data_IF_287711091752
#
_entry.id   IF_287711091752
#
_cell.length_a   1.000
_cell.length_b   1.000
_cell.length_c   1.000
_cell.angle_alpha   90.00
_cell.angle_beta   90.00
_cell.angle_gamma   90.00
#
_symmetry.space_group_name_H-M   'P 1'
#
loop_
_entity.id
_entity.type
_entity.pdbx_description
1 polymer ?
#
# COMPACT_ATOMS: atom_id res chain seq x y z
N UNK A 1 -17.77 12.11 -12.12
CA UNK A 1 -17.03 11.29 -10.76
C UNK A 1 -16.40 10.19 -11.34
N UNK A 2 -16.06 9.05 -12.08
CA UNK A 2 -14.86 8.30 -12.60
C UNK A 2 -13.54 8.99 -12.87
N UNK A 3 -13.55 10.31 -13.58
CA UNK A 3 -12.51 10.56 -14.03
C UNK A 3 -11.70 11.16 -12.87
N UNK A 4 -12.03 11.89 -12.02
CA UNK A 4 -11.44 12.35 -10.80
C UNK A 4 -11.22 11.35 -9.54
N UNK A 5 -11.74 10.57 -9.63
CA UNK A 5 -11.48 9.40 -8.77
C UNK A 5 -10.26 8.55 -9.11
N UNK A 6 -10.76 8.33 -10.50
CA UNK A 6 -8.99 7.31 -11.55
C UNK A 6 -7.99 8.06 -11.12
N UNK A 7 -7.88 9.65 -11.45
CA UNK A 7 -6.68 10.57 -11.47
C UNK A 7 -6.00 10.33 -9.79
N UNK A 8 -7.03 10.68 -9.15
CA UNK A 8 -7.05 10.15 -7.26
C UNK A 8 -5.99 8.85 -6.57
N UNK A 9 -6.26 8.17 -7.37
CA UNK A 9 -6.00 6.76 -6.75
C UNK A 9 -4.95 6.22 -7.52
N UNK A 10 -4.97 6.87 -9.35
CA UNK A 10 -3.67 6.20 -10.30
C UNK A 10 -1.98 7.27 -9.35
N UNK A 11 -2.56 8.26 -8.82
CA UNK A 11 -1.64 9.22 -8.46
C UNK A 11 -1.27 8.65 -6.61
N UNK A 12 -2.00 8.35 -6.26
CA UNK A 12 -1.31 8.05 -4.47
C UNK A 12 -1.04 6.29 -4.69
N UNK A 13 -1.84 5.88 -5.06
CA UNK A 13 -1.13 4.29 -5.25
C UNK A 13 -0.52 3.97 -6.27
N UNK A 14 0.06 5.03 -7.00
CA UNK A 14 1.48 4.55 -7.87
C UNK A 14 2.18 4.78 -6.92
N UNK A 15 2.33 5.73 -5.85
CA UNK A 15 3.12 6.46 -4.79
C UNK A 15 3.69 5.57 -3.56
N UNK A 16 2.54 4.84 -3.66
CA UNK A 16 2.58 3.34 -2.68
C UNK A 16 3.47 2.41 -3.70
N UNK A 17 2.83 2.39 -4.73
CA UNK A 17 3.55 0.95 -5.64
C UNK A 17 5.41 1.34 -5.60
N UNK A 18 5.45 2.44 -6.29
CA UNK A 18 6.93 2.74 -6.63
C UNK A 18 7.41 3.09 -5.40
N UNK A 19 7.28 3.25 -4.46
CA UNK A 19 8.01 3.14 -3.10
C UNK A 19 8.18 2.10 -2.65
N UNK A 20 7.37 0.96 -2.77
CA UNK A 20 7.68 -0.45 -2.62
C UNK A 20 8.78 -1.25 -3.46
N UNK A 21 8.70 -0.74 -4.33
CA UNK A 21 9.41 -1.48 -6.00
C UNK A 21 10.95 -0.52 -5.51
N UNK A 22 10.92 0.59 -5.29
CA UNK A 22 12.05 1.41 -4.99
C UNK A 22 12.52 0.93 -3.49
N UNK A 23 11.58 0.55 -2.82
CA UNK A 23 12.27 -0.56 -1.28
C UNK A 23 12.78 -1.81 -1.81
N UNK A 24 12.01 -2.36 -2.02
CA UNK A 24 12.74 -4.12 -3.21
C UNK A 24 13.37 -4.19 -3.70
N UNK A 25 13.76 -3.29 -4.69
CA UNK A 25 14.91 -3.03 -5.32
C UNK A 25 16.40 -2.66 -5.07
N UNK A 26 16.19 -1.07 -4.28
CA UNK A 26 17.21 -0.35 -3.91
C UNK A 26 17.23 0.26 -2.61
N UNK A 27 17.03 -0.67 -1.24
CA UNK A 27 16.96 -0.34 -0.15
C UNK A 27 17.67 0.37 0.16
N UNK A 28 18.87 0.82 0.15
CA UNK A 28 19.61 2.14 0.76
C UNK A 28 19.44 3.67 -0.29
N UNK A 29 18.53 3.48 -1.23
CA UNK A 29 17.63 4.65 -1.87
C UNK A 29 16.15 4.43 -1.04
N UNK A 30 15.61 3.43 -0.82
CA UNK A 30 14.77 3.73 0.06
C UNK A 30 14.25 4.37 1.46
N UNK A 31 15.93 3.59 2.08
CA UNK A 31 16.36 4.20 3.76
C UNK A 31 16.51 6.00 2.90
N UNK A 32 17.32 6.10 2.34
CA UNK A 32 18.06 8.16 2.14
C UNK A 32 16.40 8.74 1.75
N UNK A 33 15.81 8.49 1.17
CA UNK A 33 14.42 8.82 0.91
C UNK A 33 13.03 8.35 1.86
N UNK A 34 13.06 7.99 2.65
CA UNK A 34 12.29 7.67 4.20
C UNK A 34 11.62 6.89 3.93
N UNK A 35 11.65 6.38 3.01
CA UNK A 35 10.65 5.19 2.39
C UNK A 35 10.90 3.38 3.01
N UNK A 36 11.45 3.82 4.12
CA UNK A 36 11.68 2.36 5.12
C UNK A 36 13.03 3.19 6.29
N UNK A 37 12.87 2.11 6.87
CA UNK A 37 13.48 2.50 8.16
C UNK A 37 15.24 2.05 7.84
N UNK A 38 15.69 3.13 8.14
CA UNK A 38 16.92 2.24 8.73
C UNK A 38 17.50 1.63 9.77
N UNK A 39 18.62 0.76 9.22
CA UNK A 39 19.03 -0.85 10.06
C UNK A 39 19.24 -0.70 11.14
N UNK A 40 19.96 0.63 11.17
CA UNK A 40 20.14 1.05 12.49
C UNK A 40 19.07 1.29 13.24
N UNK A 41 18.39 1.99 13.16
CA UNK A 41 17.04 2.53 14.05
C UNK A 41 16.19 1.73 14.21
N UNK A 42 16.16 0.07 14.02
CA UNK A 42 15.19 -1.16 14.12
C UNK A 42 16.17 -2.38 14.71
N UNK A 43 14.84 -3.34 15.00
CA UNK A 43 15.12 -4.33 15.23
C UNK A 43 15.36 -5.21 13.63
N UNK A 44 16.95 -5.75 13.90
CA UNK A 44 16.93 -7.20 12.72
C UNK A 44 16.28 -8.04 12.57
N UNK A 45 14.89 -8.32 12.95
CA UNK A 45 13.55 -8.71 13.20
C UNK A 45 12.94 -8.58 11.98
N UNK A 46 12.60 -7.30 12.65
CA UNK A 46 12.14 -6.05 12.24
C UNK A 46 12.08 -5.52 10.43
N UNK A 47 13.42 -5.18 10.69
CA UNK A 47 14.20 -5.00 9.04
C UNK A 47 13.80 -5.86 8.02
N UNK A 48 14.63 -7.30 8.22
CA UNK A 48 14.29 -8.48 7.73
C UNK A 48 13.06 -8.77 7.54
N UNK A 49 11.67 -8.74 8.36
CA UNK A 49 10.36 -8.53 7.76
C UNK A 49 9.55 -7.49 6.74
N UNK A 50 10.38 -6.33 6.96
CA UNK A 50 9.73 -4.83 5.71
C UNK A 50 10.73 -5.46 4.78
N UNK A 51 11.84 -5.79 4.67
CA UNK A 51 12.19 -6.13 3.67
C UNK A 51 11.47 -6.91 2.76
N UNK A 52 10.77 -8.37 3.13
CA UNK A 52 10.00 -9.22 2.55
C UNK A 52 8.70 -8.57 2.21
N UNK A 53 8.34 -7.97 3.19
CA UNK A 53 6.96 -7.12 2.34
C UNK A 53 7.13 -6.01 1.60
N UNK A 54 8.40 -5.39 1.30
CA UNK A 54 8.11 -4.58 0.25
C UNK A 54 8.67 -5.30 -1.18
N UNK A 55 9.42 -6.51 -1.19
CA UNK A 55 9.16 -7.26 -2.69
C UNK A 55 7.43 -7.90 -2.72
N UNK A 56 7.02 -8.49 -1.28
CA UNK A 56 5.94 -8.90 -1.62
C UNK A 56 4.81 -7.50 -2.71
N UNK A 57 5.03 -6.84 -1.63
CA UNK A 57 4.25 -6.00 -2.35
C UNK A 57 4.40 -4.98 -3.61
N UNK A 58 5.36 -4.98 -4.10
CA UNK A 58 5.68 -4.51 -5.26
C UNK A 58 4.99 -5.54 -6.26
N UNK A 59 4.94 -6.63 -5.95
CA UNK A 59 4.60 -8.07 -6.97
C UNK A 59 2.61 -7.64 -7.09
N UNK A 60 2.70 -6.95 -5.68
CA UNK A 60 0.86 -7.44 -5.84
C UNK A 60 -0.04 -6.43 -5.73
N UNK A 61 0.53 -5.06 -5.31
CA UNK A 61 -0.10 -3.64 -4.89
C UNK A 61 -0.32 -3.17 -6.38
N UNK A 62 0.39 -3.33 -7.60
CA UNK A 62 0.74 -2.89 -8.61
C UNK A 62 -0.88 -2.74 -9.21
N UNK A 63 -1.94 -3.51 -9.21
CA UNK A 63 -3.14 -3.47 -9.42
C UNK A 63 -3.75 -2.40 -9.75
N UNK A 64 -3.98 -1.40 -8.34
CA UNK A 64 -4.67 -0.31 -7.69
C UNK A 64 -3.87 0.43 -8.84
N UNK A 65 -3.15 1.01 -9.23
CA UNK A 65 -2.56 2.09 -9.80
C UNK A 65 -3.03 1.39 -11.43
N UNK A 66 -3.32 0.71 -11.87
CA UNK A 66 -3.69 0.00 -13.07
C UNK A 66 -5.15 0.29 -13.11
N UNK A 67 -6.01 0.09 -12.27
CA UNK A 67 -7.09 0.16 -11.88
C UNK A 67 -7.58 1.67 -12.39
N UNK A 68 -6.97 2.85 -11.23
CA UNK A 68 -6.90 4.18 -11.92
C UNK A 68 -6.47 4.80 -13.12
N UNK A 69 -5.84 3.71 -13.74
CA UNK A 69 -5.48 4.48 -15.39
C UNK A 69 -7.16 4.04 -15.98
N UNK A 70 -7.15 2.82 -15.81
CA UNK A 70 -8.64 2.14 -16.50
C UNK A 70 -9.71 2.96 -16.46
N UNK A 71 -9.66 3.58 -14.86
CA UNK A 71 -10.99 4.69 -14.40
C UNK A 71 -11.09 5.69 -15.40
N UNK A 72 -9.38 6.08 -15.96
CA UNK A 72 -9.55 7.77 -16.47
C UNK A 72 -9.95 7.34 -17.71
N UNK A 73 -9.25 6.28 -18.50
CA UNK A 73 -9.77 5.58 -19.91
C UNK A 73 -11.35 5.15 -20.30
N UNK A 74 -11.89 5.13 -19.17
CA UNK A 74 -13.31 4.77 -18.83
C UNK A 74 -13.50 3.20 -19.45
N UNK A 75 -12.46 2.53 -19.01
CA UNK A 75 -12.44 1.29 -19.43
C UNK A 75 -13.48 -0.05 -18.56
N UNK A 76 -13.98 -0.88 -18.70
CA UNK A 76 -15.47 -1.53 -17.85
C UNK A 76 -14.42 -2.47 -17.18
N UNK A 77 -13.01 -2.72 -17.72
CA UNK A 77 -12.08 -3.74 -16.71
C UNK A 77 -11.32 -3.48 -15.34
N UNK A 78 -11.78 -1.55 -15.31
CA UNK A 78 -11.45 -1.12 -14.05
C UNK A 78 -11.64 -1.93 -12.86
N UNK A 79 -13.44 -2.47 -12.47
CA UNK A 79 -13.70 -2.45 -11.88
C UNK A 79 -13.33 -4.07 -11.30
N UNK A 80 -12.76 -4.87 -12.39
CA UNK A 80 -11.48 -6.32 -11.74
C UNK A 80 -10.52 -5.94 -11.55
N UNK A 81 -10.08 -5.03 -12.21
CA UNK A 81 -8.71 -4.44 -11.25
C UNK A 81 -9.23 -3.51 -10.02
N UNK A 82 -10.19 -3.05 -9.68
CA UNK A 82 -9.96 -2.53 -8.52
C UNK A 82 -10.27 -3.19 -7.41
N UNK A 83 -11.57 -4.47 -7.78
CA UNK A 83 -11.53 -5.38 -6.77
C UNK A 83 -10.37 -6.36 -6.71
N UNK A 84 -9.44 -6.83 -7.16
CA UNK A 84 -8.19 -7.11 -6.92
C UNK A 84 -7.44 -6.49 -6.11
N UNK A 85 -7.03 -4.90 -6.90
CA UNK A 85 -6.31 -4.24 -5.91
C UNK A 85 -7.09 -3.51 -4.96
N UNK A 86 -7.75 -3.42 -4.83
CA UNK A 86 -8.88 -2.96 -3.26
C UNK A 86 -8.19 -4.22 -2.40
N UNK A 87 -8.71 -5.45 -2.69
CA UNK A 87 -7.76 -6.41 -1.90
C UNK A 87 -6.84 -6.53 -1.23
N UNK A 88 -5.75 -6.59 -2.88
CA UNK A 88 -4.30 -6.46 -2.27
C UNK A 88 -4.28 -5.20 -1.08
N UNK A 89 -4.45 -4.17 -1.64
CA UNK A 89 -3.87 -2.81 -0.02
C UNK A 89 -4.78 -3.16 1.05
N UNK A 90 -5.93 -3.79 1.12
CA UNK A 90 -6.91 -4.39 2.25
C UNK A 90 -5.75 -5.17 3.28
N UNK A 91 -5.24 -6.16 2.41
CA UNK A 91 -3.66 -7.01 3.02
C UNK A 91 -2.87 -6.27 3.13
N UNK A 92 -2.23 -5.58 2.17
CA UNK A 92 -1.07 -5.08 2.65
C UNK A 92 -0.72 -3.84 3.64
N UNK A 93 -2.10 -2.79 4.00
CA UNK A 93 -2.07 -2.29 5.18
C UNK A 93 -2.72 -2.78 6.17
N UNK A 94 -3.41 -3.67 6.29
CA UNK A 94 -4.10 -4.73 7.46
C UNK A 94 -2.70 -6.09 8.43
N UNK A 95 -2.05 -6.16 7.10
CA UNK A 95 -0.78 -6.92 7.21
C UNK A 95 0.21 -6.29 8.18
N UNK A 96 0.81 -4.71 7.48
CA UNK A 96 1.36 -4.00 7.93
C UNK A 96 1.13 -3.40 9.35
N UNK A 97 0.12 -3.19 9.49
CA UNK A 97 -0.55 -2.67 10.98
C UNK A 97 -0.21 -3.58 12.00
N UNK A 98 -0.98 -4.76 11.83
CA UNK A 98 -0.92 -5.94 12.58
C UNK A 98 0.47 -6.55 12.99
N UNK A 99 1.12 -6.68 12.38
CA UNK A 99 2.78 -6.91 12.26
C UNK A 99 3.40 -6.33 13.52
N UNK A 100 3.59 -4.59 12.63
CA UNK A 100 3.72 -3.43 13.92
C UNK A 100 3.16 -3.16 14.71
N UNK A 101 1.96 -3.87 15.44
CA UNK A 101 1.06 -3.76 16.92
C UNK A 101 1.62 -4.61 17.70
N UNK A 102 2.07 -5.89 17.02
CA UNK A 102 2.29 -7.38 18.11
C UNK A 102 4.34 -7.27 18.03
N UNK A 103 4.34 -6.91 17.04
CA UNK A 103 6.17 -6.48 17.41
C UNK A 103 6.13 -5.27 18.52
N UNK A 104 5.53 -4.31 18.45
CA UNK A 104 5.37 -3.74 19.53
C UNK A 104 5.58 -3.85 20.79
N UNK A 105 3.89 -4.99 20.97
CA UNK A 105 4.03 -5.51 22.18
C UNK A 105 4.77 -6.45 22.72
N UNK A 106 5.54 -6.81 22.02
CA UNK A 106 7.05 -8.28 22.37
C UNK A 106 8.41 -7.30 22.57
N UNK A 107 8.14 -5.72 22.10
CA UNK A 107 9.01 -5.00 22.91
C UNK A 107 10.22 -4.40 21.37
N UNK A 108 9.67 -5.48 20.16
CA UNK A 108 10.81 -5.54 19.01
C UNK A 108 10.47 -3.78 18.42
N UNK A 109 12.17 -3.13 18.22
CA UNK A 109 11.56 -1.96 18.33
C UNK A 109 11.55 -1.63 16.66
N UNK A 110 10.39 -0.72 16.53
CA UNK A 110 9.77 -0.76 14.96
C UNK A 110 10.23 0.54 13.91
N UNK A 111 10.96 1.25 14.69
CA UNK A 111 11.55 2.61 14.00
C UNK A 111 10.99 3.52 15.56
N UNK A 112 11.39 5.10 14.58
CA UNK A 112 11.31 6.47 16.11
C UNK A 112 9.60 6.41 15.78
N UNK A 113 9.09 6.90 16.76
CA UNK A 113 7.69 7.28 17.36
C UNK A 113 6.84 8.33 16.48
N UNK A 114 7.81 8.90 15.83
CA UNK A 114 7.62 9.69 14.77
C UNK A 114 6.89 9.22 13.21
N UNK A 115 8.33 8.62 12.71
CA UNK A 115 8.26 7.04 11.50
C UNK A 115 6.46 6.27 11.75
N UNK A 116 6.62 5.75 12.90
CA UNK A 116 5.07 4.96 13.39
C UNK A 116 4.14 5.47 13.00
N UNK A 117 3.54 6.72 13.61
CA UNK A 117 2.71 7.52 13.44
C UNK A 117 2.70 7.53 11.97
N UNK A 118 3.43 8.24 11.38
CA UNK A 118 3.00 8.54 9.95
C UNK A 118 2.91 6.82 9.33
N UNK A 119 3.69 6.19 9.27
CA UNK A 119 3.16 4.77 8.65
C UNK A 119 1.82 4.91 9.19
N UNK A 120 1.38 4.63 10.09
CA UNK A 120 -0.50 4.34 10.77
C UNK A 120 -1.59 5.08 10.19
N UNK A 121 -0.94 6.46 10.04
CA UNK A 121 -1.74 7.46 8.75
C UNK A 121 -1.82 6.98 7.58
N UNK A 122 -0.67 6.71 7.25
CA UNK A 122 -0.72 6.03 5.63
C UNK A 122 -1.29 4.73 4.90
N UNK A 123 -1.08 3.96 5.66
CA UNK A 123 -1.99 3.18 5.96
C UNK A 123 -3.18 2.77 6.49
N UNK A 124 -3.50 3.68 7.26
CA UNK A 124 -5.47 4.49 7.13
C UNK A 124 -6.00 4.63 5.69
N UNK A 125 -5.07 5.91 5.16
CA UNK A 125 -5.16 6.46 4.23
C UNK A 125 -5.70 5.42 3.18
N UNK A 126 -4.43 4.27 2.74
CA UNK A 126 -4.71 3.46 1.47
C UNK A 126 -6.17 2.52 1.80
N UNK A 127 -5.88 1.88 3.27
CA UNK A 127 -7.41 1.29 3.89
C UNK A 127 -8.31 1.80 3.24
N UNK A 128 -8.76 2.99 3.67
CA UNK A 128 -9.89 3.80 3.71
C UNK A 128 -9.91 3.56 1.98
N UNK A 129 -9.22 4.26 1.18
CA UNK A 129 -9.34 3.70 -0.66
C UNK A 129 -9.54 3.17 -0.96
N UNK A 130 -8.70 1.66 -0.49
CA UNK A 130 -9.19 0.27 -1.20
C UNK A 130 -10.31 -0.09 -0.83
N UNK A 131 -11.10 -0.13 0.46
CA UNK A 131 -12.61 -0.37 0.72
C UNK A 131 -13.11 0.54 -0.02
N UNK A 132 -13.29 1.97 -0.76
CA UNK A 132 -13.87 2.76 -0.99
C UNK A 132 -14.15 2.42 -2.92
N UNK A 133 -12.72 1.60 -3.15
CA UNK A 133 -12.60 1.23 -4.25
C UNK A 133 -13.21 0.02 -4.69
N UNK A 134 -12.95 -1.06 -3.55
CA UNK A 134 -13.86 -2.28 -3.58
C UNK A 134 -15.71 -2.24 -3.69
N UNK A 135 -16.06 -1.24 -2.99
CA UNK A 135 -17.35 -0.75 -2.87
C UNK A 135 -17.63 -0.28 -4.29
N UNK A 136 -16.88 0.56 -4.99
CA UNK A 136 -17.24 1.16 -6.04
C UNK A 136 -17.32 0.07 -6.98
N UNK A 137 -16.25 -0.81 -7.59
CA UNK A 137 -16.16 -1.52 -8.53
C UNK A 137 -17.25 -3.26 -8.14
N UNK A 138 -17.78 -3.46 -6.95
CA UNK A 138 -18.57 -4.30 -6.84
C UNK A 138 -19.99 -3.51 -7.20
N UNK A 139 -20.45 -2.22 -7.04
CA UNK A 139 -21.54 -1.65 -7.82
C UNK A 139 -21.39 -1.71 -9.07
N UNK A 140 -20.19 -1.51 -9.53
CA UNK A 140 -20.15 -1.30 -11.09
C UNK A 140 -20.38 -2.44 -11.66
N UNK A 141 -19.94 -3.52 -11.50
CA UNK A 141 -20.20 -5.09 -11.78
C UNK A 141 -21.88 -5.58 -11.40
N UNK A 142 -22.57 -5.36 -10.44
CA UNK A 142 -23.76 -5.23 -9.70
C UNK A 142 -24.86 -5.66 -11.09
N UNK A 143 -25.58 -6.28 -11.42
CA UNK A 143 -26.53 -6.74 -12.33
C UNK A 143 -27.72 -5.38 -12.14
N UNK A 144 -28.02 -5.28 -13.36
CA UNK A 144 -29.14 -3.98 -13.21
C UNK A 144 -30.34 -4.69 -12.77
#
# INVERSE_FOLDING_TARGET
>A
MNLIWGIFLTVLSLLGWLGQVVNALAPALAQRWGLNERESDVDSTFFADTRGEAIWDALIIWTMPVAGVLLIVDSPLWAYFGLVGGGSYVYFVGRGIAVRLVMRRRGIRIGPPEAVRLYFGLFGLFGLIAVVTIVMAAAALAPS
#
